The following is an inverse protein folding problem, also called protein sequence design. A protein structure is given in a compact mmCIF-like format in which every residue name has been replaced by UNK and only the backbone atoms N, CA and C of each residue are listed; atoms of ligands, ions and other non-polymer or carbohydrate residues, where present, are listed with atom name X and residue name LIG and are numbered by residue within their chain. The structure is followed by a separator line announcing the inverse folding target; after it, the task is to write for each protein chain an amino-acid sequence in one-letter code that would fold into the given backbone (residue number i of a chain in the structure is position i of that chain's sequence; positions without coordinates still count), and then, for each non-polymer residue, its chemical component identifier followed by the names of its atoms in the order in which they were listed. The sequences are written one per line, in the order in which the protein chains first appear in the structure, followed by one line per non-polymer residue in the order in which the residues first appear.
data_IF_019879023556
#
_entry.id   IF_019879023556
#
_cell.length_a   1.000
_cell.length_b   1.000
_cell.length_c   1.000
_cell.angle_alpha   90.00
_cell.angle_beta   90.00
_cell.angle_gamma   90.00
#
_symmetry.space_group_name_H-M   'P 1'
#
loop_
_entity.id
_entity.type
_entity.pdbx_description
1 polymer ?
#
# COMPACT_ATOMS: atom_id res chain seq x y z
N UNK A 1 -64.54 45.49 -24.01
CA UNK A 1 -64.37 43.74 -24.05
C UNK A 1 -62.78 44.16 -23.81
N UNK A 2 -62.71 43.36 -22.96
CA UNK A 2 -61.44 42.96 -21.91
C UNK A 2 -61.97 41.71 -20.94
N UNK A 3 -60.13 40.74 -21.67
CA UNK A 3 -60.39 39.18 -20.95
C UNK A 3 -59.57 39.70 -19.73
N UNK A 4 -60.19 38.82 -19.04
CA UNK A 4 -59.26 38.29 -17.91
C UNK A 4 -59.33 37.03 -17.61
N UNK A 5 -57.97 36.32 -17.61
CA UNK A 5 -57.30 35.41 -17.55
C UNK A 5 -56.99 35.08 -16.42
N UNK A 6 -57.91 34.29 -14.96
CA UNK A 6 -56.86 33.40 -14.46
C UNK A 6 -56.15 32.35 -14.33
N UNK A 7 -55.18 32.79 -13.60
CA UNK A 7 -54.08 32.09 -13.51
C UNK A 7 -54.25 30.91 -12.60
N UNK A 8 -54.42 29.85 -12.72
CA UNK A 8 -54.46 28.63 -11.84
C UNK A 8 -52.74 28.28 -11.32
N UNK A 9 -52.28 28.48 -10.26
CA UNK A 9 -50.93 27.78 -9.84
C UNK A 9 -51.38 26.60 -9.33
N UNK A 10 -50.90 25.92 -9.67
CA UNK A 10 -50.72 24.60 -9.27
C UNK A 10 -49.87 24.11 -8.77
N UNK A 11 -49.55 24.54 -7.46
CA UNK A 11 -48.13 23.89 -6.06
C UNK A 11 -48.37 22.63 -6.28
N UNK A 12 -47.21 21.67 -7.03
CA UNK A 12 -47.05 20.29 -7.07
C UNK A 12 -46.99 20.22 -5.82
N UNK A 13 -46.93 19.73 -4.77
CA UNK A 13 -45.85 19.04 -3.69
C UNK A 13 -45.38 17.80 -3.96
N UNK A 14 -43.96 17.89 -4.18
CA UNK A 14 -43.13 16.64 -4.66
C UNK A 14 -43.01 16.04 -3.19
N UNK A 15 -43.70 14.85 -2.73
CA UNK A 15 -43.27 14.55 -1.58
C UNK A 15 -41.75 13.46 -1.93
N UNK A 16 -41.02 13.88 -1.20
CA UNK A 16 -39.60 13.05 -1.33
C UNK A 16 -39.64 12.14 -0.36
N UNK A 17 -40.19 11.01 -1.39
CA UNK A 17 -40.11 9.85 -0.56
C UNK A 17 -38.77 9.16 0.09
N UNK A 18 -38.38 9.04 1.32
CA UNK A 18 -36.81 8.44 1.27
C UNK A 18 -37.29 7.22 1.62
N UNK A 19 -36.99 6.58 0.41
CA UNK A 19 -36.50 5.19 0.68
C UNK A 19 -35.43 4.60 1.38
N UNK A 20 -35.50 3.79 2.38
CA UNK A 20 -34.66 4.07 3.43
C UNK A 20 -34.60 1.85 2.94
N UNK A 21 -33.39 2.56 2.16
CA UNK A 21 -32.75 1.06 1.95
C UNK A 21 -31.96 0.44 2.85
N UNK A 22 -32.75 -0.84 3.58
CA UNK A 22 -32.63 -1.69 4.71
C UNK A 22 -30.76 -1.91 4.24
N UNK A 23 -29.89 -1.52 5.19
CA UNK A 23 -28.38 -2.37 5.42
C UNK A 23 -28.68 -3.46 5.16
N UNK A 24 -28.55 -4.61 3.87
CA UNK A 24 -28.38 -6.09 3.90
C UNK A 24 -27.64 -6.49 4.98
N UNK A 25 -28.45 -7.36 6.18
CA UNK A 25 -27.60 -7.85 7.00
C UNK A 25 -26.39 -9.04 6.63
N UNK A 26 -25.34 -8.76 6.25
CA UNK A 26 -24.07 -9.88 5.80
C UNK A 26 -24.09 -11.14 6.57
N UNK A 27 -24.88 -12.04 6.61
CA UNK A 27 -24.93 -13.03 6.82
C UNK A 27 -23.43 -13.73 7.51
N UNK A 28 -22.97 -13.51 8.19
CA UNK A 28 -21.40 -13.84 8.39
C UNK A 28 -21.37 -15.47 9.13
N UNK A 29 -22.59 -15.69 9.35
CA UNK A 29 -23.29 -17.03 9.70
C UNK A 29 -22.86 -18.25 8.52
N UNK A 30 -22.69 -17.78 7.71
CA UNK A 30 -22.05 -18.64 6.41
C UNK A 30 -20.97 -18.84 5.77
N UNK A 31 -20.07 -17.69 6.39
CA UNK A 31 -18.92 -17.74 6.20
C UNK A 31 -17.92 -19.07 6.23
N UNK A 32 -17.08 -19.76 5.62
CA UNK A 32 -16.52 -20.55 5.39
C UNK A 32 -14.96 -20.05 6.22
N UNK A 33 -15.07 -19.84 7.83
CA UNK A 33 -13.76 -19.92 8.44
C UNK A 33 -12.83 -21.11 8.54
N UNK A 34 -11.73 -21.09 8.34
CA UNK A 34 -10.64 -21.88 8.35
C UNK A 34 -9.69 -21.77 9.78
N UNK A 35 -9.82 -23.06 10.42
CA UNK A 35 -8.82 -22.96 11.39
C UNK A 35 -7.17 -22.04 11.45
N UNK A 36 -7.17 -21.20 12.33
CA UNK A 36 -5.55 -20.66 11.71
C UNK A 36 -4.97 -21.68 12.91
N UNK A 37 -4.02 -22.46 12.26
CA UNK A 37 -3.06 -23.28 13.01
C UNK A 37 -1.89 -22.38 13.25
N UNK A 38 -1.41 -22.02 14.20
CA UNK A 38 -0.57 -21.06 14.98
C UNK A 38 1.15 -21.90 14.69
N UNK A 39 1.41 -22.44 13.51
CA UNK A 39 2.60 -23.05 13.23
C UNK A 39 3.24 -22.08 12.47
N UNK A 40 4.33 -21.09 13.24
CA UNK A 40 5.08 -19.81 12.86
C UNK A 40 4.63 -18.64 13.00
N UNK A 41 3.01 -18.54 13.69
CA UNK A 41 2.40 -17.46 13.96
C UNK A 41 2.43 -16.29 12.75
N UNK A 42 2.39 -17.40 11.24
CA UNK A 42 2.67 -16.24 9.94
C UNK A 42 1.54 -16.81 9.05
N UNK A 43 0.94 -16.00 8.09
CA UNK A 43 0.27 -17.02 7.48
C UNK A 43 -0.39 -15.85 6.32
N UNK A 44 0.03 -16.28 4.99
CA UNK A 44 -0.03 -15.78 3.72
C UNK A 44 -1.60 -15.71 3.30
N UNK A 45 -2.35 -14.58 2.90
CA UNK A 45 -3.54 -14.61 2.29
C UNK A 45 -3.59 -13.98 1.23
N UNK A 46 -3.91 -14.99 0.22
CA UNK A 46 -3.91 -15.00 -1.39
C UNK A 46 -5.65 -13.87 -1.54
N UNK A 47 -5.31 -13.14 -1.97
CA UNK A 47 -6.55 -12.17 -2.39
C UNK A 47 -7.01 -12.05 -4.16
N UNK A 48 -7.81 -13.27 -4.89
CA UNK A 48 -7.83 -13.44 -6.10
C UNK A 48 -9.22 -13.48 -6.50
N UNK A 49 -9.23 -13.73 -8.08
CA UNK A 49 -10.59 -14.55 -8.79
C UNK A 49 -11.37 -15.38 -8.16
N UNK A 50 -10.39 -17.07 -7.97
CA UNK A 50 -10.90 -18.10 -7.07
C UNK A 50 -11.23 -17.51 -5.82
N UNK A 51 -10.30 -16.23 -4.92
CA UNK A 51 -10.77 -16.33 -3.61
C UNK A 51 -12.67 -15.80 -3.43
N UNK A 52 -12.92 -16.55 -2.45
CA UNK A 52 -14.79 -16.77 -1.98
C UNK A 52 -15.01 -15.21 -2.15
N UNK A 53 -15.79 -14.36 -2.26
CA UNK A 53 -16.68 -13.45 -2.29
C UNK A 53 -17.87 -12.99 -1.58
N UNK A 54 -18.71 -12.35 -0.41
CA UNK A 54 -19.38 -12.42 -0.07
C UNK A 54 -19.87 -10.57 0.08
N UNK A 55 -20.94 -10.65 0.45
CA UNK A 55 -21.59 -8.85 0.73
C UNK A 55 -21.68 -8.87 2.13
N UNK A 56 -20.20 -7.89 2.01
CA UNK A 56 -20.21 -7.57 3.42
C UNK A 56 -20.76 -6.04 4.03
N UNK A 57 -21.01 -5.76 5.02
CA UNK A 57 -21.28 -4.35 5.47
C UNK A 57 -20.78 -3.51 4.45
N UNK A 58 -19.86 -3.58 4.59
CA UNK A 58 -19.38 -2.14 3.68
C UNK A 58 -18.49 -2.68 2.41
N UNK A 59 -19.52 -3.72 1.57
CA UNK A 59 -19.45 -3.57 0.15
C UNK A 59 -19.27 -5.36 -0.04
N UNK A 60 -19.22 -5.58 -1.51
CA UNK A 60 -18.78 -6.70 -1.66
C UNK A 60 -17.58 -7.17 -2.16
N UNK A 61 -17.12 -8.16 -1.39
CA UNK A 61 -15.08 -8.63 -1.31
C UNK A 61 -15.29 -9.71 -0.87
N UNK A 62 -14.16 -9.98 -1.72
CA UNK A 62 -13.14 -11.11 -1.32
C UNK A 62 -12.92 -11.52 0.11
N UNK A 63 -12.97 -12.44 0.73
CA UNK A 63 -12.50 -12.32 1.57
C UNK A 63 -12.29 -13.80 2.17
N UNK A 64 -11.44 -14.14 3.57
CA UNK A 64 -10.54 -15.10 4.50
C UNK A 64 -11.16 -14.78 5.72
N UNK A 65 -12.17 -15.96 6.44
CA UNK A 65 -12.24 -16.35 7.00
C UNK A 65 -11.42 -17.26 8.07
N UNK A 66 -11.33 -16.99 9.46
CA UNK A 66 -10.35 -17.19 10.77
C UNK A 66 -10.85 -17.77 12.12
N UNK A 67 -10.97 -18.85 12.57
CA UNK A 67 -11.11 -19.10 14.17
C UNK A 67 -9.72 -18.05 14.63
N UNK A 68 -10.74 -17.65 16.35
CA UNK A 68 -9.34 -16.75 16.82
C UNK A 68 -9.09 -17.90 18.19
N UNK A 69 -8.03 -18.61 18.67
CA UNK A 69 -7.45 -19.38 19.63
C UNK A 69 -7.79 -18.90 20.70
N UNK A 70 -7.97 -19.66 21.51
CA UNK A 70 -8.16 -19.14 23.27
C UNK A 70 -7.55 -18.65 23.67
N UNK A 71 -7.45 -16.86 24.03
CA UNK A 71 -6.56 -15.95 24.77
C UNK A 71 -6.49 -14.67 24.30
N UNK A 72 -5.93 -13.88 24.11
CA UNK A 72 -5.68 -12.44 23.76
C UNK A 72 -4.57 -12.30 22.77
N UNK A 73 -5.04 -11.91 21.82
CA UNK A 73 -3.75 -11.87 20.41
C UNK A 73 -3.77 -10.40 19.73
N UNK A 74 -2.69 -9.93 19.40
CA UNK A 74 -2.38 -8.72 18.70
C UNK A 74 -2.51 -9.63 17.33
N UNK A 75 -3.36 -9.34 16.41
CA UNK A 75 -3.46 -9.26 14.62
C UNK A 75 -2.87 -7.85 14.10
N UNK A 76 -1.67 -8.69 13.04
CA UNK A 76 -1.51 -8.45 12.23
C UNK A 76 -1.90 -8.46 10.77
N UNK A 77 -2.19 -7.20 10.16
CA UNK A 77 -2.17 -7.59 8.59
C UNK A 77 -1.28 -6.92 7.90
N UNK A 78 -0.28 -7.09 6.68
CA UNK A 78 0.57 -6.37 6.01
C UNK A 78 0.14 -6.94 4.77
N UNK A 79 -0.02 -5.98 3.71
CA UNK A 79 0.26 -6.18 2.29
C UNK A 79 0.95 -4.87 2.04
N UNK A 80 1.90 -5.43 0.71
CA UNK A 80 2.91 -4.91 0.43
C UNK A 80 2.48 -4.00 -0.89
N UNK A 81 3.09 -3.24 -0.70
CA UNK A 81 2.90 -1.93 -1.89
C UNK A 81 3.67 -2.06 -3.38
N UNK A 82 3.18 -2.49 -4.55
CA UNK A 82 3.58 -2.52 -5.54
C UNK A 82 2.97 -1.45 -6.57
N UNK A 83 2.47 -1.94 -7.63
CA UNK A 83 1.63 -1.32 -8.88
C UNK A 83 0.08 -0.63 -8.48
N UNK A 84 0.11 -2.04 -7.29
CA UNK A 84 -1.15 -1.79 -6.47
C UNK A 84 -1.24 -2.87 -5.34
N UNK A 85 -2.40 -1.96 -4.06
CA UNK A 85 -1.83 -2.20 -2.97
C UNK A 85 -3.12 -3.09 -2.21
N UNK A 86 -3.68 -4.21 -1.25
CA UNK A 86 -4.34 -4.75 -1.25
C UNK A 86 -4.84 -3.62 0.44
N UNK A 87 -5.94 -3.11 0.54
CA UNK A 87 -6.27 -2.14 1.75
C UNK A 87 -7.18 -3.09 2.78
N UNK A 88 -6.86 -4.12 3.74
CA UNK A 88 -7.35 -4.64 4.58
C UNK A 88 -8.34 -4.19 5.58
N UNK A 89 -9.34 -4.63 5.25
CA UNK A 89 -10.52 -4.33 6.43
C UNK A 89 -10.71 -5.42 7.01
N UNK A 90 -10.74 -5.41 8.33
CA UNK A 90 -11.06 -7.03 9.19
C UNK A 90 -12.43 -6.69 10.72
N UNK A 91 -13.33 -7.80 10.27
CA UNK A 91 -14.58 -7.95 11.41
C UNK A 91 -14.14 -8.63 12.15
N UNK A 92 -14.63 -8.35 13.03
CA UNK A 92 -14.17 -9.16 14.61
C UNK A 92 -15.91 -10.00 14.84
N UNK A 93 -15.85 -10.99 14.96
CA UNK A 93 -17.18 -11.53 14.81
C UNK A 93 -17.13 -12.49 16.64
N UNK A 94 -18.47 -12.69 16.69
CA UNK A 94 -19.28 -13.59 17.89
C UNK A 94 -18.77 -14.85 17.42
N UNK A 95 -19.00 -16.06 17.96
CA UNK A 95 -19.62 -17.23 17.88
C UNK A 95 -20.64 -17.90 16.89
N UNK A 96 -21.85 -16.75 16.90
CA UNK A 96 -22.92 -16.56 16.14
C UNK A 96 -22.73 -15.89 15.03
N UNK A 97 -22.17 -15.18 14.77
CA UNK A 97 -21.67 -14.19 13.64
C UNK A 97 -21.61 -12.82 13.60
N UNK A 98 -22.02 -12.62 15.03
CA UNK A 98 -22.28 -10.99 14.94
C UNK A 98 -21.29 -10.29 14.92
N UNK A 99 -21.26 -8.66 14.55
CA UNK A 99 -19.98 -8.27 14.69
C UNK A 99 -19.97 -7.73 15.75
N UNK A 100 -18.67 -8.05 16.25
CA UNK A 100 -18.06 -7.26 17.48
C UNK A 100 -17.47 -6.01 17.49
N UNK A 101 -16.72 -5.79 16.16
CA UNK A 101 -16.00 -4.66 16.25
C UNK A 101 -15.59 -4.62 14.43
N UNK A 102 -15.25 -3.61 14.21
CA UNK A 102 -14.62 -3.21 12.52
C UNK A 102 -13.71 -2.43 12.84
N UNK A 103 -12.41 -3.07 12.00
CA UNK A 103 -11.29 -2.05 11.80
C UNK A 103 -10.85 -2.46 10.32
N UNK A 104 -11.29 -0.97 10.12
CA UNK A 104 -10.47 -0.70 8.41
C UNK A 104 -9.50 0.76 8.21
N UNK A 105 -9.52 1.62 7.47
CA UNK A 105 -9.32 2.34 7.06
C UNK A 105 -8.39 3.38 8.00
N UNK A 106 -9.23 3.60 8.93
CA UNK A 106 -8.71 4.47 9.81
C UNK A 106 -7.69 3.65 11.14
N UNK A 107 -7.43 2.69 11.02
CA UNK A 107 -6.48 1.61 11.39
C UNK A 107 -5.63 1.52 10.69
N UNK A 108 -5.70 1.95 9.20
CA UNK A 108 -4.76 1.45 8.05
C UNK A 108 -3.63 2.02 8.33
N UNK A 109 -2.46 2.20 8.43
CA UNK A 109 -1.03 2.64 8.48
C UNK A 109 -0.10 2.66 7.18
N UNK A 110 0.03 3.47 6.33
CA UNK A 110 1.54 3.31 5.45
C UNK A 110 2.52 3.13 6.03
N UNK A 111 3.58 1.91 5.79
CA UNK A 111 4.73 1.78 6.84
C UNK A 111 5.86 1.98 5.41
N UNK A 112 6.91 3.01 5.43
CA UNK A 112 7.62 2.89 4.49
C UNK A 112 8.33 1.84 4.09
N UNK A 113 9.26 1.77 2.47
CA UNK A 113 10.69 0.57 3.12
C UNK A 113 11.50 0.61 4.38
N UNK A 114 12.06 -0.04 4.31
CA UNK A 114 13.03 -0.18 5.12
C UNK A 114 14.54 -1.05 4.55
N UNK A 115 15.25 -1.20 5.69
CA UNK A 115 16.31 -2.23 4.66
C UNK A 115 16.38 -3.58 4.53
N UNK A 116 15.07 -4.28 4.89
CA UNK A 116 14.53 -5.79 4.75
C UNK A 116 13.25 -5.85 4.20
N UNK A 117 12.56 -4.27 4.74
CA UNK A 117 11.21 -4.69 4.68
C UNK A 117 10.48 -3.47 3.05
N UNK A 118 9.46 -4.05 1.99
CA UNK A 118 9.46 -2.88 1.29
C UNK A 118 8.24 -2.19 1.86
N UNK A 119 7.88 -1.47 1.07
CA UNK A 119 7.08 -0.58 1.31
C UNK A 119 5.35 -1.05 1.19
N UNK A 120 4.40 -0.85 2.59
CA UNK A 120 3.53 -1.66 3.09
C UNK A 120 2.24 -0.72 3.68
N UNK A 121 1.25 -1.73 3.35
CA UNK A 121 -0.07 -0.80 4.16
C UNK A 121 -0.33 -2.21 5.31
N UNK A 122 -0.18 -1.51 7.14
CA UNK A 122 -0.46 -2.15 7.72
C UNK A 122 -1.50 -2.31 8.66
N UNK A 123 -2.01 -2.63 8.86
CA UNK A 123 -3.50 -2.87 9.51
C UNK A 123 -3.09 -3.48 11.23
N UNK A 124 -3.07 -2.79 12.67
CA UNK A 124 -3.13 -3.83 13.24
C UNK A 124 -3.63 -3.43 14.72
N UNK A 125 -4.86 -4.63 15.71
CA UNK A 125 -5.65 -4.51 15.99
C UNK A 125 -5.60 -5.97 17.04
N UNK A 126 -5.89 -5.53 18.59
CA UNK A 126 -5.96 -6.32 19.48
C UNK A 126 -7.26 -7.37 19.29
N UNK A 127 -7.72 -8.73 19.58
CA UNK A 127 -8.53 -9.35 19.68
C UNK A 127 -8.44 -10.30 20.95
N UNK A 128 -9.90 -10.65 21.93
CA UNK A 128 -9.85 -11.52 23.02
C UNK A 128 -10.96 -12.01 22.48
N UNK A 129 -10.56 -13.59 22.78
CA UNK A 129 -11.47 -14.74 22.65
C UNK A 129 -12.51 -14.44 24.23
N UNK A 130 -12.01 -14.17 25.28
CA UNK A 130 -12.82 -14.31 26.46
C UNK A 130 -13.74 -12.95 26.27
N UNK A 131 -13.52 -11.83 25.55
CA UNK A 131 -15.10 -10.88 25.12
C UNK A 131 -16.05 -11.04 24.42
N UNK A 132 -15.49 -12.79 23.82
CA UNK A 132 -16.79 -13.52 22.75
C UNK A 132 -16.49 -13.20 21.44
N UNK A 133 -15.10 -12.99 21.07
CA UNK A 133 -14.63 -12.92 19.79
C UNK A 133 -14.03 -14.13 19.14
N UNK A 134 -14.63 -14.77 18.10
CA UNK A 134 -14.63 -16.36 17.60
C UNK A 134 -14.46 -16.56 16.69
N UNK A 135 -14.35 -15.23 15.50
CA UNK A 135 -13.93 -15.05 13.95
C UNK A 135 -12.93 -13.67 14.36
N UNK A 136 -12.22 -13.94 13.11
CA UNK A 136 -11.77 -12.90 12.24
C UNK A 136 -12.05 -13.08 10.52
N UNK A 137 -12.93 -12.09 10.29
CA UNK A 137 -12.66 -12.24 8.68
C UNK A 137 -12.00 -10.53 8.15
N UNK A 138 -10.63 -10.86 6.87
CA UNK A 138 -10.41 -10.29 6.71
C UNK A 138 -10.85 -10.18 5.29
N UNK A 139 -10.92 -8.62 4.34
CA UNK A 139 -11.93 -8.24 3.25
C UNK A 139 -11.13 -7.07 2.55
N UNK A 140 -11.92 -6.29 1.88
CA UNK A 140 -11.40 -4.99 1.35
C UNK A 140 -12.35 -4.05 1.37
N UNK A 141 -13.01 -3.02 1.96
CA UNK A 141 -14.28 -2.44 2.35
C UNK A 141 -14.01 -1.34 0.70
N UNK A 142 -15.40 -0.98 0.18
CA UNK A 142 -15.61 -0.31 -1.08
C UNK A 142 -15.17 1.38 -1.12
N UNK A 143 -15.23 1.80 0.02
CA UNK A 143 -14.78 2.95 0.27
C UNK A 143 -13.29 2.69 0.07
N UNK A 144 -12.52 1.90 0.87
CA UNK A 144 -10.94 1.27 0.35
C UNK A 144 -10.63 1.45 -0.91
N UNK A 145 -11.11 1.09 -2.09
CA UNK A 145 -11.29 0.45 -3.13
C UNK A 145 -10.95 1.42 -3.68
N UNK A 146 -12.06 3.12 -3.81
CA UNK A 146 -11.94 4.08 -4.04
C UNK A 146 -10.75 5.23 -4.07
N UNK A 147 -9.84 4.84 -3.02
CA UNK A 147 -8.37 5.27 -2.40
C UNK A 147 -7.43 5.11 -3.15
N UNK A 148 -6.28 5.75 -2.56
CA UNK A 148 -5.06 5.17 -3.47
C UNK A 148 -4.36 5.29 -1.52
N UNK A 149 -2.55 5.13 -1.57
CA UNK A 149 -2.12 5.51 -0.88
C UNK A 149 -0.51 6.04 -1.60
N UNK A 150 -0.21 7.08 -0.98
CA UNK A 150 0.24 8.16 -1.09
C UNK A 150 1.90 7.63 -0.74
N UNK A 151 3.28 7.37 -1.65
CA UNK A 151 4.17 6.58 -1.80
C UNK A 151 5.39 7.92 -2.02
N UNK A 152 6.79 8.17 -0.90
CA UNK A 152 7.40 8.77 -1.95
C UNK A 152 8.56 8.47 -2.92
N UNK A 153 8.39 9.44 -3.88
CA UNK A 153 9.74 8.57 -5.09
C UNK A 153 10.62 8.22 -4.65
N UNK A 154 10.93 6.84 -4.83
CA UNK A 154 12.49 6.59 -4.92
C UNK A 154 13.57 7.56 -5.14
N UNK A 155 13.69 7.99 -6.20
CA UNK A 155 14.67 9.32 -6.15
C UNK A 155 14.86 10.38 -5.19
N UNK A 156 13.78 10.51 -4.12
CA UNK A 156 13.38 11.47 -2.70
C UNK A 156 14.46 10.75 -2.36
N UNK A 157 13.87 9.19 -2.19
CA UNK A 157 14.63 8.58 -0.93
C UNK A 157 16.01 8.27 -0.94
N UNK A 158 16.40 7.83 -1.82
CA UNK A 158 17.85 7.84 -2.74
C UNK A 158 18.84 8.86 -2.30
N UNK A 159 18.26 10.38 -2.32
CA UNK A 159 18.54 11.62 -2.15
C UNK A 159 18.64 11.64 -0.83
N UNK A 160 17.62 11.50 0.06
CA UNK A 160 17.97 11.70 1.04
C UNK A 160 18.88 10.83 1.92
N UNK A 161 19.21 9.31 1.58
CA UNK A 161 19.69 8.31 2.18
C UNK A 161 21.37 8.31 1.19
N UNK A 162 21.33 9.19 0.32
CA UNK A 162 23.29 9.95 0.38
C UNK A 162 23.33 11.07 0.81
N UNK A 163 22.59 11.96 1.69
CA UNK A 163 22.87 12.97 2.54
C UNK A 163 22.58 14.28 1.34
N UNK A 164 22.40 14.09 0.29
CA UNK A 164 22.08 15.31 -0.95
C UNK A 164 20.64 15.67 -0.81
N UNK A 165 20.28 17.04 -0.99
CA UNK A 165 19.02 17.49 -1.20
C UNK A 165 17.76 16.64 -1.84
N UNK A 166 16.63 16.37 -1.37
CA UNK A 166 16.16 15.83 -2.62
C UNK A 166 15.29 16.77 -3.64
N UNK A 167 15.49 15.90 -4.98
CA UNK A 167 14.85 16.92 -6.42
C UNK A 167 13.14 16.81 -5.65
N UNK A 168 12.98 18.23 -6.71
CA UNK A 168 11.52 18.48 -6.19
C UNK A 168 11.06 17.93 -7.52
N UNK A 169 9.93 16.49 -6.67
CA UNK A 169 9.23 15.65 -7.68
C UNK A 169 8.37 14.87 -7.07
N UNK A 170 7.29 14.68 -7.56
CA UNK A 170 5.56 14.40 -6.56
C UNK A 170 5.92 13.12 -6.21
N UNK A 171 5.06 13.05 -5.37
CA UNK A 171 4.99 11.63 -5.24
C UNK A 171 4.25 10.87 -5.81
N UNK A 172 3.78 9.44 -5.58
CA UNK A 172 3.42 8.26 -5.78
C UNK A 172 2.13 8.38 -5.58
N UNK A 173 1.10 7.99 -6.30
CA UNK A 173 -0.76 7.53 -5.33
C UNK A 173 -0.71 6.12 -5.95
N UNK A 174 -0.71 5.19 -5.29
CA UNK A 174 -0.77 3.46 -6.04
C UNK A 174 -2.26 3.37 -5.24
N UNK A 175 -2.98 2.87 -6.40
CA UNK A 175 -4.76 2.66 -6.27
C UNK A 175 -4.52 1.32 -5.81
N UNK A 176 -5.44 1.71 -4.26
CA UNK A 176 -6.18 0.14 -3.57
C UNK A 176 -6.49 -0.94 -4.65
N UNK A 177 -6.56 -2.22 -4.13
CA UNK A 177 -7.32 -2.92 -5.22
C UNK A 177 -7.81 -4.35 -4.53
N UNK A 178 -8.79 -5.26 -4.87
CA UNK A 178 -9.59 -5.87 -4.42
C UNK A 178 -8.54 -7.51 -4.61
N UNK A 179 -7.56 -7.23 -5.26
CA UNK A 179 -6.50 -8.72 -5.48
C UNK A 179 -5.40 -7.92 -4.83
N UNK A 180 -4.53 -9.00 -4.01
CA UNK A 180 -3.25 -8.90 -3.68
C UNK A 180 -3.12 -9.79 -2.75
N UNK A 181 -1.68 -9.79 -1.88
CA UNK A 181 -1.39 -10.92 -0.74
C UNK A 181 -1.50 -9.93 0.49
N UNK A 182 -1.61 -10.62 1.59
CA UNK A 182 -1.61 -10.07 2.93
C UNK A 182 -1.10 -10.88 3.71
N UNK A 183 0.03 -10.54 4.38
CA UNK A 183 0.61 -11.30 5.15
C UNK A 183 -0.09 -10.76 6.83
N UNK A 184 -0.93 -12.31 7.22
CA UNK A 184 -1.50 -12.39 8.49
C UNK A 184 -0.46 -12.57 9.56
N UNK A 185 -0.01 -12.35 10.67
CA UNK A 185 0.46 -12.53 11.90
C UNK A 185 -0.37 -12.42 12.98
N UNK A 186 -0.17 -12.96 13.98
CA UNK A 186 -1.00 -13.77 15.04
C UNK A 186 0.41 -13.51 16.24
N UNK A 187 -0.10 -12.64 17.25
CA UNK A 187 0.90 -12.81 18.32
C UNK A 187 0.18 -12.66 19.93
N UNK A 188 0.10 -13.50 20.68
CA UNK A 188 0.24 -13.76 22.09
C UNK A 188 -0.03 -12.90 22.75
N UNK A 189 -0.56 -11.86 23.77
CA UNK A 189 -0.45 -10.84 24.28
C UNK A 189 -0.57 -11.67 26.33
N UNK A 190 0.29 -11.95 26.16
CA UNK A 190 0.65 -12.28 27.14
C UNK A 190 0.16 -11.48 28.44
N UNK A 191 -0.75 -11.27 29.30
CA UNK A 191 -1.55 -10.46 30.24
C UNK A 191 -0.61 -10.83 31.71
N UNK A 192 0.19 -10.59 32.38
CA UNK A 192 1.24 -10.69 33.49
C UNK A 192 0.28 -10.97 34.11
N UNK A 193 -0.37 -11.85 34.86
CA UNK A 193 -1.48 -11.91 36.14
C UNK A 193 -0.33 -12.26 37.47
N UNK A 194 -0.83 -10.89 37.73
CA UNK A 194 0.58 -10.96 39.02
C UNK A 194 0.45 -11.70 40.16
N UNK A 195 0.84 -13.00 39.89
CA UNK A 195 0.68 -14.21 41.04
C UNK A 195 1.77 -13.20 42.21
N UNK A 196 1.90 -12.58 42.92
CA UNK A 196 2.40 -12.20 43.99
C UNK A 196 2.65 -12.98 45.09
N UNK A 197 3.60 -14.26 44.83
CA UNK A 197 3.76 -15.16 45.77
C UNK A 197 5.52 -15.08 46.27
N UNK A 198 6.16 -14.95 47.19
CA UNK A 198 7.26 -14.75 47.42
C UNK A 198 8.17 -15.97 47.05
N UNK A 199 9.09 -16.32 46.83
CA UNK A 199 9.96 -17.23 46.91
C UNK A 199 11.33 -16.69 46.80
N UNK A 200 11.87 -16.98 48.19
CA UNK A 200 12.78 -16.95 49.18
C UNK A 200 13.85 -16.74 48.00
N UNK A 201 15.32 -16.05 48.14
CA UNK A 201 16.45 -15.70 47.10
C UNK A 201 17.63 -16.49 48.46
N UNK A 202 17.89 -17.51 48.06
CA UNK A 202 19.22 -18.34 49.49
C UNK A 202 20.17 -18.15 48.34
N UNK A 203 20.93 -16.82 48.70
CA UNK A 203 21.86 -16.33 47.95
C UNK A 203 23.45 -16.33 48.91
N UNK A 204 23.83 -18.03 49.25
CA UNK A 204 24.61 -18.05 50.65
C UNK A 204 26.31 -18.00 49.67
N UNK A 205 26.43 -16.72 50.29
CA UNK A 205 28.29 -17.10 50.37
C UNK A 205 28.92 -16.64 48.92
N UNK A 206 30.32 -16.05 49.03
CA UNK A 206 30.68 -15.04 49.75
C UNK A 206 32.09 -13.90 48.82
N UNK A 207 31.86 -13.04 49.17
CA UNK A 207 33.44 -12.17 49.44
C UNK A 207 33.51 -11.88 48.27
N UNK A 208 33.89 -10.52 47.41
CA UNK A 208 34.54 -9.64 48.25
C UNK A 208 34.72 -8.14 48.21
N UNK A 209 34.92 -7.45 48.98
CA UNK A 209 35.10 -5.96 48.91
C UNK A 209 35.43 -5.29 47.92
N UNK A 210 34.89 -3.30 47.88
CA UNK A 210 34.51 -3.13 49.44
C UNK A 210 34.55 -1.05 47.99
N UNK A 211 33.95 -0.13 48.72
CA UNK A 211 34.26 0.80 48.86
C UNK A 211 34.55 2.15 47.99
N UNK A 212 33.98 3.17 47.36
CA UNK A 212 33.29 4.09 48.43
C UNK A 212 33.02 5.52 47.71
N UNK A 213 31.54 5.90 47.34
CA UNK A 213 31.36 7.49 47.59
C UNK A 213 32.41 8.04 46.62
N UNK A 214 31.72 9.24 45.59
CA UNK A 214 31.07 10.11 45.97
C UNK A 214 29.89 11.11 44.48
N UNK A 215 29.06 11.45 44.90
CA UNK A 215 28.60 12.80 44.58
C UNK A 215 28.94 13.20 43.51
N UNK A 216 27.94 13.65 42.95
CA UNK A 216 27.33 14.69 42.14
C UNK A 216 27.85 15.80 41.64
N UNK A 217 27.91 16.48 40.74
CA UNK A 217 28.12 17.92 40.28
C UNK A 217 27.53 18.64 38.58
N UNK A 218 26.35 18.99 38.49
CA UNK A 218 26.06 20.42 37.88
C UNK A 218 27.04 20.91 36.96
N UNK A 219 26.41 21.47 36.41
CA UNK A 219 27.51 22.12 34.91
C UNK A 219 27.22 22.66 33.81
N UNK A 220 25.99 23.91 33.95
CA UNK A 220 25.95 24.27 32.77
C UNK A 220 26.90 25.67 32.32
N UNK A 221 27.16 25.91 30.61
CA UNK A 221 28.16 26.58 30.38
C UNK A 221 28.35 25.99 29.01
N UNK A 222 28.35 27.22 27.83
CA UNK A 222 28.06 27.84 27.70
C UNK A 222 27.90 28.72 25.78
N UNK A 223 27.19 29.48 25.30
CA UNK A 223 27.44 30.24 24.30
C UNK A 223 28.80 30.58 23.78
N UNK A 224 28.35 30.43 22.39
CA UNK A 224 28.84 31.83 21.64
C UNK A 224 29.88 31.83 20.22
N UNK A 225 29.86 32.94 19.39
CA UNK A 225 29.02 32.93 17.83
C UNK A 225 30.45 32.80 16.79
N UNK A 226 30.22 32.87 15.81
CA UNK A 226 30.70 33.58 14.65
C UNK A 226 29.74 34.19 13.01
N UNK A 227 29.53 35.16 13.17
CA UNK A 227 28.74 36.03 11.77
C UNK A 227 29.44 35.58 10.64
N UNK A 228 28.87 35.49 9.62
CA UNK A 228 28.77 36.71 8.49
C UNK A 228 29.93 36.53 7.38
N UNK A 229 29.99 36.27 6.14
CA UNK A 229 30.43 36.86 4.70
C UNK A 229 29.86 37.03 4.37
N UNK A 230 29.40 38.04 3.50
CA UNK A 230 28.52 38.37 2.05
C UNK A 230 29.40 39.37 1.00
N UNK A 231 29.37 38.94 -0.28
CA UNK A 231 29.94 39.86 -1.42
C UNK A 231 29.53 39.45 -2.71
N UNK A 232 28.73 39.35 -3.50
CA UNK A 232 28.38 40.22 -4.80
C UNK A 232 29.21 38.90 -6.35
N UNK A 233 28.25 39.13 -6.77
CA UNK A 233 28.12 39.26 -8.43
C UNK A 233 28.60 38.31 -9.45
N UNK A 234 28.40 37.89 -10.37
CA UNK A 234 27.35 38.57 -11.47
C UNK A 234 26.53 38.23 -12.37
N UNK A 235 25.55 38.68 -12.45
CA UNK A 235 24.15 38.21 -13.16
C UNK A 235 24.64 38.59 -15.21
N UNK A 236 24.54 37.49 -16.09
CA UNK A 236 24.46 38.31 -17.69
C UNK A 236 23.15 37.60 -18.10
N UNK A 237 22.68 38.42 -18.94
CA UNK A 237 21.59 38.76 -19.75
C UNK A 237 22.03 38.16 -21.25
N UNK A 238 21.42 37.21 -21.78
CA UNK A 238 20.75 37.53 -23.00
C UNK A 238 19.60 36.94 -23.49
N UNK A 239 19.05 37.89 -24.34
CA UNK A 239 17.77 37.93 -25.35
C UNK A 239 17.97 36.95 -25.91
N UNK A 240 16.74 36.65 -26.82
CA UNK A 240 16.11 36.39 -27.97
C UNK A 240 16.78 35.70 -29.21
N UNK A 241 16.41 35.01 -29.63
CA UNK A 241 15.33 34.85 -31.06
C UNK A 241 14.08 33.79 -31.36
N UNK A 242 13.21 33.90 -32.11
CA UNK A 242 12.22 33.54 -32.38
C UNK A 242 12.13 32.94 -33.74
N UNK A 243 11.90 32.23 -33.94
CA UNK A 243 11.04 31.20 -35.18
C UNK A 243 10.01 30.60 -35.17
N UNK A 244 8.81 30.60 -35.81
CA UNK A 244 7.17 30.12 -35.91
C UNK A 244 7.76 29.27 -36.79
N UNK A 245 7.12 27.87 -36.91
CA UNK A 245 6.47 27.75 -37.87
C UNK A 245 5.21 26.31 -37.61
N UNK A 246 4.05 27.02 -37.98
CA UNK A 246 2.56 26.19 -37.79
C UNK A 246 2.86 25.85 -39.36
N UNK A 247 1.86 24.40 -39.31
CA UNK A 247 1.03 23.75 -39.89
C UNK A 247 0.02 23.30 -39.19
N UNK A 248 -1.31 23.39 -39.53
CA UNK A 248 -2.29 22.78 -38.47
C UNK A 248 -2.89 21.48 -39.50
N UNK A 249 -3.41 20.60 -38.68
CA UNK A 249 -4.26 18.98 -39.93
C UNK A 249 -4.76 18.25 -38.46
N UNK A 250 -5.69 18.40 -38.59
CA UNK A 250 -7.25 17.31 -38.05
C UNK A 250 -6.93 16.10 -37.46
N UNK A 251 -7.88 16.11 -36.48
CA UNK A 251 -8.69 14.85 -35.80
C UNK A 251 -8.19 13.55 -35.97
N UNK A 252 -8.37 12.48 -34.86
CA UNK A 252 -8.60 11.39 -34.66
C UNK A 252 -8.22 9.95 -35.18
N UNK A 253 -7.62 9.58 -34.91
CA UNK A 253 -7.59 7.64 -34.91
C UNK A 253 -6.69 6.76 -34.03
N UNK A 254 -7.13 6.24 -33.29
CA UNK A 254 -6.58 4.98 -33.05
C UNK A 254 -5.35 4.09 -32.74
N UNK A 255 -4.81 3.95 -31.86
CA UNK A 255 -3.93 2.71 -31.97
C UNK A 255 -1.96 3.32 -32.14
N UNK A 256 -1.23 3.88 -31.02
CA UNK A 256 0.39 3.82 -31.58
C UNK A 256 0.95 2.64 -31.18
N UNK A 257 0.61 1.77 -33.03
CA UNK A 257 2.09 1.09 -33.18
C UNK A 257 3.22 1.48 -33.78
N UNK A 258 3.97 1.26 -32.93
CA UNK A 258 5.37 1.35 -33.67
C UNK A 258 5.54 1.67 -35.51
N UNK A 259 6.26 2.72 -35.81
CA UNK A 259 6.26 3.07 -37.38
C UNK A 259 7.54 1.52 -37.58
N UNK A 260 6.75 0.80 -39.10
CA UNK A 260 7.70 -0.52 -39.40
C UNK A 260 8.99 0.22 -39.53
N UNK A 261 9.51 1.24 -39.51
CA UNK A 261 10.56 1.63 -39.71
C UNK A 261 11.58 1.23 -38.31
N UNK A 262 10.82 1.97 -37.42
CA UNK A 262 10.84 1.48 -36.03
C UNK A 262 10.94 -0.11 -35.43
N UNK A 263 10.23 -0.99 -35.51
CA UNK A 263 10.22 -2.56 -35.64
C UNK A 263 11.63 -2.93 -36.17
N UNK A 264 11.71 -2.69 -37.31
CA UNK A 264 13.09 -3.45 -38.57
C UNK A 264 14.51 -2.70 -37.26
N UNK A 265 14.39 -1.59 -36.68
CA UNK A 265 15.66 -1.30 -36.01
C UNK A 265 15.89 -1.88 -34.96
N UNK A 266 14.65 -2.23 -34.07
CA UNK A 266 14.78 -2.69 -32.81
C UNK A 266 14.87 -4.39 -32.94
N UNK A 267 14.46 -4.89 -34.22
CA UNK A 267 14.55 -6.42 -34.59
C UNK A 267 16.03 -6.78 -35.29
N UNK A 268 16.83 -5.60 -35.45
CA UNK A 268 17.98 -5.64 -36.21
C UNK A 268 19.43 -5.52 -35.10
N UNK A 269 19.09 -4.66 -33.71
CA UNK A 269 19.40 -4.27 -32.68
C UNK A 269 19.62 -5.67 -31.63
N UNK A 270 18.28 -6.07 -31.61
CA UNK A 270 18.17 -7.50 -30.90
C UNK A 270 18.93 -8.81 -31.47
N UNK A 271 19.22 -9.20 -33.07
CA UNK A 271 20.05 -9.95 -33.57
C UNK A 271 21.32 -9.58 -33.23
N UNK A 272 22.06 -8.33 -33.23
CA UNK A 272 23.37 -8.02 -32.82
C UNK A 272 23.83 -8.11 -31.31
N UNK A 273 22.94 -7.90 -30.54
CA UNK A 273 22.79 -8.38 -29.40
C UNK A 273 23.26 -10.01 -29.15
N UNK A 274 22.33 -10.37 -29.32
CA UNK A 274 22.21 -11.85 -29.44
C UNK A 274 24.03 -12.58 -29.88
N UNK A 275 23.97 -12.16 -31.33
CA UNK A 275 25.34 -12.37 -32.34
C UNK A 275 26.55 -12.08 -31.43
N UNK A 276 26.58 -11.19 -30.27
CA UNK A 276 27.71 -10.40 -29.60
C UNK A 276 27.46 -11.21 -28.30
N UNK A 277 26.76 -12.03 -27.96
CA UNK A 277 26.53 -12.56 -26.19
C UNK A 277 26.23 -12.34 -25.70
N UNK A 278 25.39 -10.41 -25.42
CA UNK A 278 25.04 -9.67 -24.33
C UNK A 278 23.56 -9.91 -24.89
N UNK A 279 23.50 -11.55 -24.16
CA UNK A 279 21.66 -12.14 -23.50
C UNK A 279 20.82 -10.57 -22.83
N UNK A 280 21.41 -10.23 -21.92
CA UNK A 280 20.78 -9.16 -21.33
C UNK A 280 20.51 -7.86 -21.91
N UNK A 281 21.02 -7.33 -22.60
CA UNK A 281 20.95 -5.83 -23.45
C UNK A 281 19.53 -6.76 -24.87
N UNK A 282 19.96 -8.14 -25.20
CA UNK A 282 18.98 -8.43 -26.03
C UNK A 282 18.00 -8.77 -25.37
N UNK A 283 17.58 -9.01 -23.87
CA UNK A 283 16.58 -9.06 -23.61
C UNK A 283 15.56 -7.68 -23.37
N UNK A 284 16.51 -7.00 -22.64
CA UNK A 284 15.83 -5.60 -22.49
C UNK A 284 15.73 -5.13 -23.77
N UNK A 285 16.27 -5.03 -24.94
CA UNK A 285 15.87 -4.54 -26.20
C UNK A 285 14.58 -5.30 -26.78
N UNK A 286 14.30 -6.10 -26.88
CA UNK A 286 12.97 -7.28 -26.82
C UNK A 286 11.67 -6.69 -25.73
N UNK A 287 12.27 -6.59 -24.79
CA UNK A 287 11.35 -5.54 -23.58
C UNK A 287 11.03 -4.53 -24.19
N UNK A 288 11.37 -3.77 -24.41
CA UNK A 288 11.26 -2.39 -24.97
C UNK A 288 10.15 -1.94 -26.23
N UNK A 289 11.05 -2.56 -27.45
CA UNK A 289 10.06 -3.16 -28.17
C UNK A 289 8.24 -3.70 -28.18
N UNK A 290 8.40 -4.42 -27.09
CA UNK A 290 7.42 -4.98 -26.98
C UNK A 290 5.94 -4.36 -26.33
N UNK A 291 7.00 -3.48 -25.16
CA UNK A 291 5.72 -1.98 -24.71
C UNK A 291 5.43 -1.18 -25.74
N UNK A 292 6.80 -0.98 -26.28
CA UNK A 292 6.37 0.03 -27.73
C UNK A 292 5.05 -0.82 -28.46
N UNK A 293 4.67 -2.04 -28.47
CA UNK A 293 4.20 -2.61 -29.10
C UNK A 293 3.90 -3.30 -30.30
N UNK A 294 5.54 -3.61 -30.93
CA UNK A 294 6.45 -4.10 -31.64
C UNK A 294 5.60 -6.35 -31.42
N UNK A 295 5.47 -6.37 -33.15
CA UNK A 295 4.71 -7.65 -32.79
C UNK A 295 5.59 -8.98 -33.06
N UNK A 296 6.89 -8.45 -33.30
CA UNK A 296 7.93 -9.03 -34.20
C UNK A 296 9.33 -9.31 -32.88
N UNK A 297 9.82 -8.76 -32.46
CA UNK A 297 10.71 -8.74 -31.38
C UNK A 297 10.74 -9.20 -30.94
N UNK A 298 9.87 -10.27 -30.17
CA UNK A 298 9.59 -11.50 -29.27
C UNK A 298 10.30 -12.64 -30.09
N UNK A 299 9.69 -12.53 -31.36
CA UNK A 299 10.07 -13.71 -32.42
C UNK A 299 11.27 -13.49 -32.77
N UNK A 300 11.67 -12.47 -33.14
CA UNK A 300 13.19 -11.75 -33.71
C UNK A 300 14.39 -12.33 -32.24
N UNK A 301 13.97 -12.32 -31.35
CA UNK A 301 14.93 -12.96 -30.07
C UNK A 301 14.87 -14.15 -30.38
N UNK A 302 13.67 -14.98 -29.96
CA UNK A 302 13.73 -16.48 -29.92
C UNK A 302 14.39 -17.13 -31.16
N UNK A 303 14.31 -16.71 -32.59
CA UNK A 303 14.78 -16.90 -33.75
C UNK A 303 16.57 -16.89 -33.86
N UNK A 304 17.15 -15.69 -33.12
CA UNK A 304 18.30 -15.32 -32.69
C UNK A 304 18.95 -16.30 -31.74
N UNK A 305 18.56 -16.85 -31.26
CA UNK A 305 19.34 -17.85 -30.47
C UNK A 305 19.00 -18.98 -30.79
N UNK A 306 18.36 -19.45 -32.09
CA UNK A 306 18.29 -20.71 -32.53
C UNK A 306 19.21 -21.07 -33.55
N UNK A 307 19.86 -19.64 -34.25
CA UNK A 307 21.19 -19.47 -34.88
C UNK A 307 22.07 -19.64 -34.35
N UNK A 308 22.45 -19.91 -33.16
CA UNK A 308 24.07 -20.08 -32.37
C UNK A 308 24.37 -21.39 -32.66
#
# INVERSE_FOLDING_TARGET
MRKTIQGLALLGVLSFTTVFVPAQAANFSQLNAQAITLEDNKRTLTFDVNTTSANLPLGSSHYHAFNIPSGQYQVRLRSNIYKSVFAPTAYVLDASGNILATYGQDKVTHQPSGVISPDRLQLKFDVDSTTGAAVVVVATSQNQLNQTTEIEHPARQLAKARGNQPPDIPNLFIPHSQSGEVQLKLSKIETEVDNSAPVLVTSTTAAREASENKQAIVGASSVQPSAADATTSSATTVAATASASAVSTSAQVKQTALLPASEAMYNQAIKDAVNQQDHELALQLMLEASEHGSKTARATYLEALEQR
#
